data_IF_880002905260
#
_entry.id   IF_880002905260
#
_cell.length_a   1.000
_cell.length_b   1.000
_cell.length_c   1.000
_cell.angle_alpha   90.00
_cell.angle_beta   90.00
_cell.angle_gamma   90.00
#
_symmetry.space_group_name_H-M   'P 1'
#
loop_
_entity.id
_entity.type
_entity.pdbx_description
1 polymer ?
#
# COMPACT_ATOMS: atom_id res chain seq x y z
N UNK A 1 11.84 -20.50 -12.64
CA UNK A 1 12.57 -19.86 -11.43
C UNK A 1 11.81 -18.61 -11.20
N UNK A 2 10.53 -18.87 -10.93
CA UNK A 2 9.65 -17.23 -10.03
C UNK A 2 11.04 -16.89 -9.46
N UNK A 3 10.94 -15.40 -9.64
CA UNK A 3 11.65 -14.41 -9.30
C UNK A 3 10.83 -14.10 -7.51
N UNK A 4 11.31 -14.66 -6.71
CA UNK A 4 10.32 -14.27 -4.95
C UNK A 4 10.95 -12.85 -5.40
N UNK A 5 9.71 -12.15 -5.37
CA UNK A 5 9.83 -10.19 -4.73
C UNK A 5 10.04 -10.49 -3.82
N UNK A 6 11.79 -10.14 -3.26
CA UNK A 6 11.87 -10.17 -1.42
C UNK A 6 11.35 -9.00 -1.00
N UNK A 7 9.95 -8.68 -0.93
CA UNK A 7 9.22 -8.03 0.09
C UNK A 7 9.55 -7.82 1.11
N UNK A 8 10.55 -6.94 1.85
CA UNK A 8 10.65 -6.57 3.04
C UNK A 8 9.67 -5.71 3.72
N UNK A 9 8.98 -5.77 4.45
CA UNK A 9 7.68 -5.61 4.70
C UNK A 9 8.13 -4.68 5.62
N UNK A 10 9.07 -5.18 6.70
CA UNK A 10 9.11 -4.20 7.64
C UNK A 10 10.43 -4.07 7.88
N UNK A 11 11.02 -2.40 7.76
CA UNK A 11 12.14 -1.95 8.47
C UNK A 11 12.53 -1.87 9.83
N UNK A 12 11.35 -1.70 10.72
CA UNK A 12 11.13 -1.33 11.67
C UNK A 12 9.98 -2.59 12.94
N UNK A 13 10.28 -2.19 13.85
CA UNK A 13 10.10 -3.48 14.90
C UNK A 13 8.53 -3.00 14.85
N UNK A 14 7.42 -3.47 15.50
CA UNK A 14 6.15 -2.90 15.52
C UNK A 14 6.07 -1.68 16.31
N UNK A 15 6.87 -1.89 17.42
CA UNK A 15 7.07 -1.10 18.89
C UNK A 15 7.54 0.00 18.69
N UNK A 16 8.55 0.08 17.81
CA UNK A 16 9.48 0.94 17.22
C UNK A 16 8.46 2.08 16.03
N UNK A 17 7.34 1.44 14.93
CA UNK A 17 6.46 1.98 14.30
C UNK A 17 5.78 2.31 14.99
N UNK A 18 4.97 2.30 15.79
CA UNK A 18 4.12 3.06 16.43
C UNK A 18 4.95 4.13 17.63
N UNK A 19 6.24 4.08 18.11
CA UNK A 19 6.68 5.05 18.27
C UNK A 19 6.77 6.38 17.79
N UNK A 20 7.27 6.16 16.43
CA UNK A 20 7.64 7.22 15.15
C UNK A 20 6.51 7.42 14.62
N UNK A 21 5.16 6.23 14.80
CA UNK A 21 4.02 7.65 14.29
C UNK A 21 3.44 8.45 15.16
N UNK A 22 3.48 8.20 16.48
CA UNK A 22 3.23 9.29 17.54
C UNK A 22 4.14 10.71 17.12
N UNK A 23 5.42 10.43 16.45
CA UNK A 23 6.05 11.59 16.39
C UNK A 23 6.37 12.74 15.50
N UNK A 24 6.07 11.85 13.95
CA UNK A 24 6.23 12.44 12.85
C UNK A 24 5.63 11.99 11.80
N UNK A 25 5.21 12.82 11.22
CA UNK A 25 3.94 12.08 9.78
C UNK A 25 4.82 11.03 9.07
N UNK A 26 4.48 9.88 8.75
CA UNK A 26 5.39 8.98 7.91
C UNK A 26 4.80 9.43 6.21
N UNK A 27 5.82 9.01 5.46
CA UNK A 27 5.66 9.46 3.60
C UNK A 27 4.55 7.84 3.21
N UNK A 28 3.43 8.00 2.87
CA UNK A 28 2.70 7.11 2.23
C UNK A 28 2.39 7.32 0.57
N UNK A 29 2.54 6.29 0.12
CA UNK A 29 1.67 6.26 -1.45
C UNK A 29 0.91 5.34 -1.54
N UNK A 30 -0.39 6.19 -2.45
CA UNK A 30 -1.75 4.83 -2.56
C UNK A 30 -1.45 5.02 -4.27
N UNK A 31 -1.22 4.14 -4.55
CA UNK A 31 -1.63 3.44 -5.67
C UNK A 31 -2.58 3.24 -6.23
N UNK A 32 -3.23 3.89 -7.55
CA UNK A 32 -4.73 3.48 -8.49
C UNK A 32 -4.66 2.45 -9.05
N UNK A 33 -5.04 1.33 -9.23
CA UNK A 33 -4.60 0.10 -10.27
C UNK A 33 -5.41 0.46 -11.24
N UNK A 34 -5.55 0.81 -12.46
CA UNK A 34 -6.68 1.37 -13.50
C UNK A 34 -5.91 0.31 -14.67
N UNK A 35 -7.28 -0.06 -15.68
CA UNK A 35 -7.46 -0.54 -16.87
C UNK A 35 -7.70 1.10 -17.72
N UNK A 36 -7.04 0.66 -18.83
CA UNK A 36 -7.01 2.01 -19.89
C UNK A 36 -7.27 0.92 -21.26
N UNK A 37 -8.27 2.02 -22.06
CA UNK A 37 -8.32 1.42 -23.57
C UNK A 37 -6.86 1.95 -24.21
N UNK A 38 -6.86 1.45 -25.78
CA UNK A 38 -6.14 2.14 -26.70
C UNK A 38 -5.65 3.29 -26.49
N UNK A 39 -6.26 4.50 -26.16
CA UNK A 39 -6.59 5.73 -25.95
C UNK A 39 -5.85 6.58 -24.79
N UNK A 40 -5.59 5.41 -23.85
CA UNK A 40 -4.93 5.40 -22.71
C UNK A 40 -6.24 6.13 -21.91
N UNK A 41 -7.60 6.10 -22.16
CA UNK A 41 -9.01 6.48 -21.15
C UNK A 41 -8.89 5.11 -20.13
N UNK A 42 -9.08 5.50 -18.96
CA UNK A 42 -9.46 4.41 -17.55
C UNK A 42 -11.09 4.07 -18.19
N UNK A 43 -10.83 2.92 -17.99
CA UNK A 43 -12.07 2.04 -18.20
C UNK A 43 -13.12 1.38 -16.77
N UNK A 44 -11.71 1.05 -15.94
CA UNK A 44 -11.69 0.30 -14.85
C UNK A 44 -10.69 0.80 -13.62
N UNK A 45 -11.30 0.46 -12.38
CA UNK A 45 -10.51 0.93 -11.08
C UNK A 45 -10.70 -0.37 -10.36
N UNK A 46 -9.56 -0.69 -10.30
CA UNK A 46 -8.87 -2.17 -9.46
C UNK A 46 -9.43 -2.22 -7.90
N UNK A 47 -9.67 -2.40 -7.35
CA UNK A 47 -9.50 -1.99 -5.52
C UNK A 47 -9.58 -3.83 -4.92
N UNK A 48 -8.65 -3.62 -4.05
CA UNK A 48 -8.32 -4.87 -2.89
C UNK A 48 -10.09 -4.92 -2.17
N UNK A 49 -10.15 -6.25 -2.00
CA UNK A 49 -11.46 -6.47 -0.83
C UNK A 49 -10.75 -6.61 0.33
N UNK A 50 -11.26 -6.19 1.50
CA UNK A 50 -10.98 -6.58 2.78
C UNK A 50 -11.39 -6.38 3.84
N UNK A 51 -11.57 -7.21 5.13
CA UNK A 51 -12.52 -6.89 5.90
C UNK A 51 -11.69 -5.69 6.99
N UNK A 52 -12.62 -5.11 7.20
CA UNK A 52 -12.08 -3.46 8.17
C UNK A 52 -11.69 -3.60 9.49
N UNK A 53 -11.30 -3.27 10.51
CA UNK A 53 -11.41 -3.81 12.08
C UNK A 53 -12.39 -3.69 12.77
N UNK A 54 -13.21 -3.34 12.10
CA UNK A 54 -14.30 -3.31 13.09
C UNK A 54 -15.30 -4.77 12.18
N UNK A 55 -14.84 -5.45 11.44
CA UNK A 55 -15.80 -6.86 10.66
C UNK A 55 -16.57 -6.38 9.63
N UNK A 56 -16.16 -5.06 9.07
CA UNK A 56 -17.26 -5.01 7.67
C UNK A 56 -16.32 -5.44 6.57
N UNK A 57 -16.93 -5.57 5.77
CA UNK A 57 -16.58 -5.18 4.59
C UNK A 57 -16.00 -4.13 3.84
N UNK A 58 -14.87 -3.62 3.44
CA UNK A 58 -13.88 -2.59 2.97
C UNK A 58 -13.18 -2.68 1.58
N UNK A 59 -13.55 -1.73 0.53
CA UNK A 59 -12.31 -1.61 -0.39
C UNK A 59 -11.26 -0.55 0.00
N UNK A 60 -10.39 -0.89 -0.26
CA UNK A 60 -9.40 -0.08 -0.29
C UNK A 60 -8.49 -0.15 -1.50
N UNK A 61 -7.22 1.02 -1.99
CA UNK A 61 -6.60 0.94 -3.20
C UNK A 61 -5.10 0.33 -2.25
N UNK A 62 -4.26 -0.10 -3.33
CA UNK A 62 -3.02 -0.25 -2.71
C UNK A 62 -2.24 1.26 -2.68
N UNK A 63 -1.86 0.65 -1.05
CA UNK A 63 -1.27 2.15 -0.31
C UNK A 63 -0.39 0.90 0.66
N UNK A 64 0.98 2.22 0.87
CA UNK A 64 2.22 1.51 1.41
C UNK A 64 2.57 3.15 1.92
N UNK A 65 3.51 2.57 3.00
CA UNK A 65 4.59 3.56 3.22
C UNK A 65 5.83 3.20 2.77
N UNK A 66 6.67 4.53 2.56
CA UNK A 66 7.78 4.81 1.78
C UNK A 66 9.28 4.29 2.82
N UNK A 67 9.90 3.92 2.39
CA UNK A 67 11.39 3.08 3.21
C UNK A 67 11.84 4.32 3.55
N UNK A 68 12.58 4.38 4.35
CA UNK A 68 13.95 5.20 4.39
C UNK A 68 15.16 4.86 3.24
N UNK A 69 15.58 6.48 2.68
CA UNK A 69 16.34 5.57 1.43
C UNK A 69 15.71 4.70 0.50
N UNK A 70 14.00 4.74 0.20
CA UNK A 70 13.88 4.10 -1.12
C UNK A 70 14.16 4.35 -2.09
N UNK A 71 14.47 3.92 -3.17
CA UNK A 71 15.37 4.75 -4.75
C UNK A 71 14.40 3.48 -5.43
#
# INVERSE_FOLDING_TARGET
>A
MGEITDTRTNWLDPNQLELVRGQVPLVYIDAIPVRVNELGVVTHVGMLLRQAPDGSISRTVVSGRVLLNER
#
